data_IF_738753446339
#
_entry.id   IF_738753446339
#
_cell.length_a   1.000
_cell.length_b   1.000
_cell.length_c   1.000
_cell.angle_alpha   90.00
_cell.angle_beta   90.00
_cell.angle_gamma   90.00
#
_symmetry.space_group_name_H-M   'P 1'
#
loop_
_entity.id
_entity.type
_entity.pdbx_description
1 polymer ?
#
# COMPACT_ATOMS: atom_id res chain seq x y z
N UNK A 1 25.39 -26.36 -2.75
CA UNK A 1 24.75 -26.19 -1.19
C UNK A 1 24.26 -27.19 -0.49
N UNK A 2 24.22 -26.76 0.76
CA UNK A 2 23.66 -27.93 2.09
C UNK A 2 22.49 -28.25 1.61
N UNK A 3 22.56 -30.15 1.27
CA UNK A 3 21.30 -30.53 1.12
C UNK A 3 20.20 -30.73 2.40
N UNK A 4 20.78 -30.49 3.15
CA UNK A 4 20.31 -30.84 4.68
C UNK A 4 20.35 -29.96 6.00
N UNK A 5 19.48 -29.95 6.71
CA UNK A 5 19.49 -29.26 7.91
C UNK A 5 19.17 -30.14 9.56
N UNK A 6 19.99 -30.00 10.44
CA UNK A 6 20.02 -30.38 11.77
C UNK A 6 19.42 -29.18 13.37
N UNK A 7 18.23 -29.58 12.85
CA UNK A 7 17.46 -28.78 14.12
C UNK A 7 16.91 -29.35 15.11
N UNK A 8 16.54 -29.00 16.71
CA UNK A 8 16.12 -29.86 17.69
C UNK A 8 16.22 -31.10 17.44
N UNK A 9 17.10 -31.41 17.74
CA UNK A 9 17.33 -33.07 17.48
C UNK A 9 16.71 -34.09 15.84
N UNK A 10 16.21 -33.10 15.33
CA UNK A 10 15.61 -33.52 13.78
C UNK A 10 16.40 -33.12 12.54
N UNK A 11 17.06 -34.26 11.68
CA UNK A 11 17.25 -33.88 10.44
C UNK A 11 15.42 -33.82 9.20
N UNK A 12 15.81 -32.63 8.93
CA UNK A 12 15.14 -32.18 7.76
C UNK A 12 16.42 -31.99 6.38
N UNK A 13 15.44 -32.88 5.61
CA UNK A 13 16.40 -32.40 3.74
C UNK A 13 15.37 -32.43 3.14
N UNK A 14 15.61 -32.22 1.70
CA UNK A 14 14.81 -32.02 0.41
C UNK A 14 14.43 -33.35 -0.16
N UNK A 15 13.77 -33.78 -0.62
CA UNK A 15 13.49 -34.44 -1.46
C UNK A 15 14.37 -34.93 -2.72
N UNK A 16 14.71 -36.16 -3.18
CA UNK A 16 15.69 -36.30 -4.45
C UNK A 16 14.79 -35.09 -5.11
N UNK A 17 13.47 -35.64 -5.49
CA UNK A 17 13.02 -34.96 -7.29
C UNK A 17 12.49 -33.26 -6.39
N UNK A 18 12.15 -32.76 -5.50
CA UNK A 18 12.07 -31.80 -4.97
C UNK A 18 13.23 -30.45 -5.24
N UNK A 19 12.35 -29.05 -5.29
CA UNK A 19 13.71 -28.07 -5.16
C UNK A 19 13.17 -26.90 -3.86
N UNK A 20 13.73 -26.39 -3.19
CA UNK A 20 13.64 -25.71 -2.20
C UNK A 20 13.72 -24.25 -2.51
N UNK A 21 12.56 -23.52 -2.31
CA UNK A 21 12.61 -22.27 -2.43
C UNK A 21 12.64 -21.29 -0.78
N UNK A 22 12.79 -20.65 -0.58
CA UNK A 22 12.88 -19.39 0.58
C UNK A 22 12.41 -18.32 0.29
N UNK A 23 11.37 -17.75 0.45
CA UNK A 23 11.02 -16.43 0.16
C UNK A 23 10.29 -15.63 1.32
N UNK A 24 10.96 -14.66 1.38
CA UNK A 24 11.12 -13.50 2.78
C UNK A 24 10.77 -11.85 2.43
N UNK A 25 9.43 -11.61 3.07
CA UNK A 25 8.55 -10.59 2.44
C UNK A 25 8.89 -9.34 3.80
N UNK A 26 9.29 -8.34 3.91
CA UNK A 26 8.99 -7.01 5.40
C UNK A 26 9.26 -6.21 4.69
N UNK A 27 8.17 -4.73 5.61
CA UNK A 27 8.08 -3.26 5.31
C UNK A 27 9.72 -3.05 5.86
N UNK A 28 10.07 -2.34 5.09
CA UNK A 28 11.15 -1.65 5.60
C UNK A 28 11.16 -1.13 7.08
N UNK A 29 12.47 -1.12 7.60
CA UNK A 29 13.10 -0.93 9.13
C UNK A 29 12.56 0.01 9.36
N UNK A 30 12.51 1.84 8.34
CA UNK A 30 11.58 2.93 8.54
C UNK A 30 10.00 3.12 9.37
N UNK A 31 9.60 1.99 8.98
CA UNK A 31 8.32 1.92 9.70
C UNK A 31 7.87 1.46 10.89
N UNK A 32 7.76 2.21 11.77
CA UNK A 32 7.30 1.65 13.69
C UNK A 32 7.15 0.70 13.47
N UNK A 33 7.71 0.03 14.67
CA UNK A 33 6.66 -1.02 15.09
C UNK A 33 7.14 -2.48 14.51
N UNK A 34 7.85 -2.51 13.65
CA UNK A 34 8.21 -3.83 12.33
C UNK A 34 8.88 -4.59 13.10
N UNK A 35 9.02 -6.05 13.49
CA UNK A 35 10.31 -6.72 13.73
C UNK A 35 11.30 -6.68 12.47
N UNK A 36 11.85 -6.06 12.59
CA UNK A 36 13.68 -6.31 11.00
C UNK A 36 14.10 -7.51 11.42
N UNK A 37 13.97 -7.94 9.78
CA UNK A 37 15.25 -9.07 9.87
C UNK A 37 16.71 -8.71 10.32
N UNK A 38 17.22 -9.41 11.62
CA UNK A 38 18.44 -9.38 11.87
C UNK A 38 19.84 -9.63 10.85
N UNK A 39 20.69 -9.12 10.76
CA UNK A 39 21.67 -8.62 9.67
C UNK A 39 22.00 -9.95 9.62
N UNK A 40 22.41 -11.13 10.94
CA UNK A 40 22.89 -12.42 9.97
C UNK A 40 22.04 -13.53 9.10
N UNK A 41 20.71 -13.03 9.34
CA UNK A 41 19.76 -13.91 8.29
C UNK A 41 19.70 -12.86 7.54
N UNK A 42 19.81 -12.00 6.96
CA UNK A 42 19.66 -10.97 6.22
C UNK A 42 20.81 -11.23 4.87
N UNK A 43 22.39 -11.84 5.55
CA UNK A 43 23.03 -11.90 4.59
C UNK A 43 22.87 -13.19 4.14
N UNK A 44 22.36 -14.09 4.29
CA UNK A 44 21.55 -15.24 3.71
C UNK A 44 20.95 -15.28 2.94
N UNK A 45 20.29 -13.88 2.41
CA UNK A 45 19.30 -13.68 1.31
C UNK A 45 20.01 -12.85 0.20
N UNK A 46 19.66 -12.80 -0.94
CA UNK A 46 19.57 -12.15 -2.15
C UNK A 46 18.50 -11.51 -2.10
N UNK A 47 18.00 -10.19 -2.20
CA UNK A 47 16.71 -9.41 -2.14
C UNK A 47 17.00 -8.30 -3.59
N UNK A 48 15.51 -7.39 -3.34
CA UNK A 48 15.53 -6.29 -3.65
C UNK A 48 14.66 -5.54 -2.87
N UNK A 49 14.97 -4.09 -2.43
CA UNK A 49 13.96 -3.44 -1.63
C UNK A 49 13.11 -2.73 -2.99
N UNK A 50 11.68 -2.86 -3.06
CA UNK A 50 11.23 -2.29 -3.61
C UNK A 50 10.15 -0.82 -3.27
N UNK A 51 10.26 -0.23 -3.65
CA UNK A 51 9.87 1.77 -3.27
C UNK A 51 8.70 1.71 -3.27
N UNK A 52 7.88 3.06 -2.57
CA UNK A 52 6.37 3.84 -3.21
C UNK A 52 6.46 3.31 -4.60
N UNK A 53 5.14 2.98 -4.92
CA UNK A 53 4.94 2.81 -6.74
C UNK A 53 5.28 4.07 -7.45
N UNK A 54 5.84 4.84 -8.03
CA UNK A 54 5.46 5.69 -8.83
C UNK A 54 3.87 5.78 -9.57
N UNK A 55 3.58 7.09 -10.00
CA UNK A 55 1.91 7.21 -10.29
C UNK A 55 2.15 6.29 -11.86
N UNK A 56 2.87 6.07 -12.48
CA UNK A 56 2.72 5.22 -14.00
C UNK A 56 3.10 3.68 -13.66
N UNK A 57 3.46 3.38 -12.42
CA UNK A 57 3.57 2.56 -11.64
C UNK A 57 1.96 1.96 -11.36
N UNK A 58 1.24 2.87 -10.55
CA UNK A 58 -0.18 2.95 -9.90
C UNK A 58 -1.19 2.67 -10.90
N UNK A 59 -0.66 3.75 -11.97
CA UNK A 59 -1.91 4.18 -13.41
C UNK A 59 -1.90 2.58 -14.18
N UNK A 60 -0.32 1.90 -14.15
CA UNK A 60 -0.70 0.32 -14.49
C UNK A 60 -1.27 -0.79 -13.79
N UNK A 61 -1.60 -0.17 -12.40
CA UNK A 61 -1.84 -1.47 -11.55
C UNK A 61 -3.61 -1.37 -11.27
N UNK A 62 -4.14 -0.46 -11.72
CA UNK A 62 -5.37 -0.45 -11.06
C UNK A 62 -6.33 -0.38 -12.81
N UNK A 63 -7.13 -0.65 -12.18
CA UNK A 63 -8.60 -1.14 -13.31
C UNK A 63 -9.35 0.21 -13.10
N UNK A 64 -9.29 1.29 -14.16
CA UNK A 64 -10.05 2.46 -13.79
C UNK A 64 -10.94 2.36 -14.43
N UNK A 65 -11.24 1.07 -15.12
CA UNK A 65 -12.55 1.22 -16.30
C UNK A 65 -13.60 2.51 -16.92
N UNK A 66 -14.40 2.97 -16.93
CA UNK A 66 -14.80 3.68 -17.37
C UNK A 66 -14.56 5.24 -16.43
N UNK A 67 -13.70 5.27 -15.48
CA UNK A 67 -13.47 6.48 -14.22
C UNK A 67 -13.04 7.58 -15.22
N UNK A 68 -13.46 8.75 -15.32
CA UNK A 68 -13.25 10.23 -15.90
C UNK A 68 -11.74 10.13 -15.45
N UNK A 69 -10.72 10.55 -16.55
CA UNK A 69 -9.38 11.03 -16.55
C UNK A 69 -9.14 12.03 -14.98
N UNK A 70 -10.40 13.34 -15.44
CA UNK A 70 -9.86 14.44 -15.08
C UNK A 70 -10.44 14.72 -13.57
N UNK A 71 -11.54 14.27 -13.44
CA UNK A 71 -12.18 14.64 -11.60
C UNK A 71 -12.02 13.45 -11.11
N UNK A 72 -11.41 12.09 -10.91
CA UNK A 72 -11.22 10.93 -10.53
C UNK A 72 -9.79 10.39 -10.66
N UNK A 73 -9.51 9.90 -11.96
CA UNK A 73 -8.05 9.43 -12.03
C UNK A 73 -6.83 10.02 -11.84
N UNK A 74 -6.92 11.27 -12.24
CA UNK A 74 -5.58 11.80 -12.34
C UNK A 74 -5.78 12.80 -10.52
N UNK A 75 -6.33 13.25 -9.80
CA UNK A 75 -6.58 13.72 -8.95
C UNK A 75 -6.53 12.39 -7.67
N UNK A 76 -6.86 10.90 -8.04
CA UNK A 76 -6.94 9.81 -6.85
C UNK A 76 -4.82 9.99 -6.86
N UNK A 77 -4.33 9.37 -8.06
CA UNK A 77 -2.78 9.41 -8.45
C UNK A 77 -2.15 10.42 -7.89
N UNK A 78 -2.70 11.93 -7.64
CA UNK A 78 -1.94 12.83 -7.47
C UNK A 78 -1.66 12.73 -5.68
N UNK A 79 -3.10 12.15 -4.93
CA UNK A 79 -3.72 12.42 -3.69
C UNK A 79 -2.57 11.38 -2.78
N UNK A 80 -2.46 10.20 -3.62
CA UNK A 80 -1.78 9.22 -3.49
C UNK A 80 -0.05 9.63 -3.39
N UNK A 81 -0.01 10.06 -4.28
CA UNK A 81 1.64 10.95 -3.75
C UNK A 81 1.89 11.79 -3.06
N UNK A 82 0.49 12.77 -2.86
CA UNK A 82 0.90 13.49 -1.36
C UNK A 82 0.53 13.15 -0.32
N UNK A 83 -0.28 11.96 -0.32
CA UNK A 83 -0.44 11.13 1.24
C UNK A 83 0.80 10.59 1.23
N UNK A 84 1.59 9.79 0.73
CA UNK A 84 2.72 9.36 1.00
C UNK A 84 4.08 10.32 1.07
N UNK A 85 4.08 11.26 0.51
CA UNK A 85 4.77 12.02 0.91
C UNK A 85 4.57 12.85 2.25
N UNK A 86 3.42 13.28 2.70
CA UNK A 86 3.39 13.33 4.29
C UNK A 86 3.67 12.51 5.35
N UNK A 87 3.71 10.94 4.64
CA UNK A 87 3.95 9.86 5.67
C UNK A 87 5.93 10.05 5.83
N UNK A 88 6.21 10.44 4.72
CA UNK A 88 7.47 10.77 4.97
C UNK A 88 8.12 11.78 5.86
N UNK A 89 7.51 12.48 5.72
CA UNK A 89 7.21 13.71 6.85
C UNK A 89 7.50 13.68 8.09
N UNK A 90 7.02 12.19 8.22
CA UNK A 90 6.41 11.88 10.03
C UNK A 90 4.80 12.53 10.00
N UNK A 91 4.04 13.39 9.36
CA UNK A 91 2.88 13.85 9.52
C UNK A 91 1.90 12.94 9.50
N UNK A 92 1.88 11.44 8.86
CA UNK A 92 1.32 11.02 9.06
C UNK A 92 2.12 9.32 9.47
N UNK A 93 0.91 8.37 10.18
CA UNK A 93 1.74 7.15 10.12
C UNK A 93 0.93 6.18 8.81
N UNK A 94 -0.14 6.66 8.25
CA UNK A 94 -0.48 5.56 7.13
C UNK A 94 -0.24 6.02 5.62
N UNK A 95 0.25 5.62 4.64
CA UNK A 95 0.15 5.78 3.49
C UNK A 95 -1.12 5.01 2.83
N UNK A 96 -1.52 5.41 1.48
CA UNK A 96 -2.24 4.50 1.12
C UNK A 96 -1.40 3.64 0.01
N UNK A 97 -2.33 2.26 -0.15
CA UNK A 97 -1.51 1.06 -0.89
C UNK A 97 -2.25 1.12 -2.41
N UNK A 98 -1.50 0.13 -3.67
CA UNK A 98 -2.30 0.18 -4.88
C UNK A 98 -4.05 -0.73 -4.36
N UNK A 99 -3.67 -1.43 -3.13
CA UNK A 99 -5.28 -2.57 -2.85
C UNK A 99 -6.30 -1.13 -2.23
N UNK A 100 -6.21 -0.34 -1.70
CA UNK A 100 -6.52 0.99 -1.25
C UNK A 100 -7.09 1.91 -2.55
N UNK A 101 -5.92 1.83 -3.38
CA UNK A 101 -6.76 2.76 -4.63
C UNK A 101 -7.34 1.74 -5.78
N UNK A 102 -7.41 0.69 -5.88
CA UNK A 102 -8.41 -0.80 -5.93
C UNK A 102 -9.74 -0.46 -5.71
N UNK A 103 -9.91 -0.65 -4.28
CA UNK A 103 -10.80 -0.81 -3.53
C UNK A 103 -11.58 0.71 -3.29
N UNK A 104 -10.98 1.70 -3.64
CA UNK A 104 -12.07 3.22 -4.27
C UNK A 104 -12.44 3.12 -5.51
N UNK A 105 -11.75 2.63 -6.22
CA UNK A 105 -12.25 2.58 -7.65
C UNK A 105 -13.62 1.27 -7.68
N UNK A 106 -13.36 0.19 -6.90
CA UNK A 106 -14.40 -0.63 -6.91
C UNK A 106 -15.91 0.08 -6.19
N UNK A 107 -15.68 0.47 -4.87
CA UNK A 107 -16.63 1.00 -4.10
C UNK A 107 -17.38 2.26 -5.22
N UNK A 108 -16.70 3.31 -5.86
CA UNK A 108 -17.06 4.20 -6.65
C UNK A 108 -17.71 4.10 -7.92
N UNK A 109 -17.16 2.49 -8.66
CA UNK A 109 -17.90 2.15 -9.66
C UNK A 109 -19.38 1.39 -9.01
N UNK A 110 -19.29 0.87 -7.77
CA UNK A 110 -20.79 -0.22 -7.17
C UNK A 110 -21.65 0.84 -6.74
N UNK A 111 -21.67 2.16 -6.42
CA UNK A 111 -22.32 3.44 -5.82
C UNK A 111 -22.87 4.03 -7.19
N UNK A 112 -22.47 4.02 -8.45
CA UNK A 112 -22.88 4.23 -9.69
C UNK A 112 -23.00 5.88 -9.69
N UNK A 113 -24.53 6.70 -9.59
CA UNK A 113 -24.94 7.62 -9.98
C UNK A 113 -25.22 7.94 -9.02
N UNK A 114 -25.23 8.41 -8.00
CA UNK A 114 -25.75 8.59 -6.89
C UNK A 114 -25.13 10.44 -6.80
N UNK A 115 -25.83 11.16 -5.59
CA UNK A 115 -25.43 12.53 -5.30
C UNK A 115 -24.27 12.02 -4.82
N UNK A 116 -23.34 12.95 -4.77
CA UNK A 116 -21.76 12.64 -4.46
C UNK A 116 -21.20 11.09 -3.90
N UNK A 117 -21.31 11.18 -4.86
CA UNK A 117 -21.01 9.58 -5.06
C UNK A 117 -19.47 9.28 -4.92
N UNK A 118 -18.49 10.51 -4.85
CA UNK A 118 -16.76 10.82 -4.91
C UNK A 118 -16.68 11.05 -3.34
N UNK A 119 -17.49 12.08 -2.77
CA UNK A 119 -17.53 12.58 -1.18
C UNK A 119 -17.59 10.97 -0.42
N UNK A 120 -18.57 10.24 -1.02
CA UNK A 120 -19.33 9.02 0.24
C UNK A 120 -17.71 8.40 -0.19
N UNK A 121 -16.82 7.93 -1.27
CA UNK A 121 -16.10 6.92 -1.57
C UNK A 121 -14.60 7.73 -0.58
N UNK A 122 -14.59 9.16 -0.80
CA UNK A 122 -13.46 9.18 -0.40
C UNK A 122 -13.98 9.25 1.23
N UNK A 123 -14.63 9.47 1.71
CA UNK A 123 -15.47 9.39 3.23
C UNK A 123 -14.54 7.38 4.06
N UNK A 124 -15.90 6.76 3.24
CA UNK A 124 -16.00 5.49 3.62
C UNK A 124 -14.50 4.41 3.46
N UNK A 125 -13.55 4.77 2.00
CA UNK A 125 -12.70 4.20 1.59
C UNK A 125 -11.55 4.83 2.18
N UNK A 126 -11.34 5.90 1.99
CA UNK A 126 -9.83 6.72 2.52
C UNK A 126 -10.02 7.22 3.84
N UNK A 127 -10.82 8.20 4.20
CA UNK A 127 -10.74 8.97 5.41
C UNK A 127 -10.85 7.76 6.60
N UNK A 128 -11.57 6.92 6.65
CA UNK A 128 -11.54 5.51 7.65
C UNK A 128 -10.70 4.82 8.45
N UNK A 129 -9.54 5.00 7.19
CA UNK A 129 -8.19 4.31 7.68
C UNK A 129 -7.48 5.07 8.16
N UNK A 130 -7.69 6.66 8.68
CA UNK A 130 -6.73 7.25 9.62
C UNK A 130 -8.16 7.34 11.02
N UNK A 131 -7.41 6.67 12.20
CA UNK A 131 -7.84 7.08 13.16
C UNK A 131 -7.90 7.96 14.43
N UNK A 132 -6.74 8.50 13.93
CA UNK A 132 -6.06 10.12 14.72
C UNK A 132 -7.04 11.09 13.90
N UNK A 133 -7.77 12.11 14.71
CA UNK A 133 -8.37 12.95 14.46
C UNK A 133 -7.56 13.80 13.41
N UNK A 134 -6.56 14.07 14.17
CA UNK A 134 -5.26 15.41 13.51
C UNK A 134 -4.57 14.69 11.69
N UNK A 135 -4.61 13.76 11.69
CA UNK A 135 -4.18 12.78 10.73
C UNK A 135 -4.99 12.87 9.74
N UNK A 136 -6.70 12.65 10.53
CA UNK A 136 -7.88 12.32 9.37
C UNK A 136 -7.97 13.81 8.54
N UNK A 137 -7.94 14.77 9.76
CA UNK A 137 -8.48 16.24 9.50
C UNK A 137 -7.30 17.06 7.95
N UNK A 138 -6.48 16.50 8.49
CA UNK A 138 -5.62 17.08 6.97
C UNK A 138 -5.09 16.06 5.99
N UNK A 139 -5.53 14.60 6.06
CA UNK A 139 -6.00 14.40 4.90
C UNK A 139 -7.18 14.49 3.90
N UNK A 140 -8.42 15.17 5.11
CA UNK A 140 -9.52 15.69 4.36
C UNK A 140 -9.23 17.09 3.42
N UNK A 141 -8.68 17.74 4.10
CA UNK A 141 -8.40 19.18 3.77
C UNK A 141 -7.27 18.62 2.16
N UNK A 142 -6.84 17.87 2.28
CA UNK A 142 -5.77 17.30 1.19
C UNK A 142 -7.22 16.81 0.00
N UNK A 143 -7.49 15.89 0.37
CA UNK A 143 -8.42 15.52 -0.41
C UNK A 143 -9.68 16.59 -0.70
N UNK A 144 -10.01 17.38 -0.24
CA UNK A 144 -11.07 18.85 -0.29
C UNK A 144 -10.30 19.69 -1.84
N UNK A 145 -9.29 20.03 -1.95
CA UNK A 145 -7.97 20.55 -2.51
C UNK A 145 -7.60 19.68 -3.83
N UNK A 146 -7.85 18.16 -3.54
CA UNK A 146 -7.24 17.46 -4.83
C UNK A 146 -8.07 17.00 -5.87
N UNK A 147 -9.38 17.07 -4.92
CA UNK A 147 -10.57 16.47 -6.17
C UNK A 147 -11.78 17.41 -6.31
N UNK A 148 -11.42 18.82 -5.34
CA UNK A 148 -12.44 19.68 -5.92
C UNK A 148 -13.69 19.50 -5.43
N UNK A 149 -13.62 18.88 -3.67
CA UNK A 149 -15.24 18.44 -3.34
C UNK A 149 -15.14 19.12 -2.06
N UNK A 150 -16.67 19.06 -1.07
CA UNK A 150 -16.85 19.24 0.15
C UNK A 150 -16.81 18.57 1.12
N UNK A 151 -16.23 17.94 1.79
CA UNK A 151 -16.02 16.66 2.96
C UNK A 151 -16.36 17.06 4.02
#
# INVERSE_FOLDING_TARGET
GRRAVVANGKRYKVNSNAKLSIVWTINPTGYSGVNSMTEDLRSRFIGSAWDYPTNNELDKAINWGEMSYDVVRKPLLTFVQDIHSLKMKGDLEYSLSIRDIAQFCEYYRDMGVTENVLENTILEVILIKYSDPAERELVRIRANDTFGVNL
#
